data_IF_054557473238
#
_entry.id   IF_054557473238
#
_cell.length_a   1.000
_cell.length_b   1.000
_cell.length_c   1.000
_cell.angle_alpha   90.00
_cell.angle_beta   90.00
_cell.angle_gamma   90.00
#
_symmetry.space_group_name_H-M   'P 1'
#
loop_
_entity.id
_entity.type
_entity.pdbx_description
1 polymer ?
#
# COMPACT_ATOMS: atom_id res chain seq x y z
N UNK A 1 -54.00 -38.54 -19.04
CA UNK A 1 -53.84 -38.09 -18.44
C UNK A 1 -53.57 -38.60 -17.23
N UNK A 2 -52.85 -38.59 -16.10
CA UNK A 2 -51.26 -37.50 -16.60
C UNK A 2 -49.78 -38.06 -16.21
N UNK A 3 -49.18 -37.82 -17.38
CA UNK A 3 -47.79 -38.49 -17.27
C UNK A 3 -46.97 -37.45 -16.03
N UNK A 4 -46.27 -37.96 -14.62
CA UNK A 4 -45.54 -37.34 -13.79
C UNK A 4 -44.27 -37.01 -14.71
N UNK A 5 -43.76 -35.54 -14.51
CA UNK A 5 -42.45 -35.37 -14.94
C UNK A 5 -41.56 -35.89 -13.92
N UNK A 6 -40.27 -36.83 -14.55
CA UNK A 6 -39.55 -37.33 -14.15
C UNK A 6 -37.82 -36.21 -13.71
N UNK A 7 -37.75 -35.62 -12.22
CA UNK A 7 -37.04 -34.82 -12.30
C UNK A 7 -35.45 -35.55 -12.32
N UNK A 8 -34.90 -35.47 -13.07
CA UNK A 8 -33.44 -36.06 -13.31
C UNK A 8 -32.59 -34.73 -12.83
N UNK A 9 -31.70 -34.97 -11.94
CA UNK A 9 -30.27 -34.59 -11.15
C UNK A 9 -29.69 -33.42 -11.14
N UNK A 10 -29.42 -32.96 -9.85
CA UNK A 10 -27.76 -32.69 -9.92
C UNK A 10 -26.81 -33.82 -9.03
N UNK A 11 -25.87 -34.50 -9.47
CA UNK A 11 -24.56 -35.11 -9.24
C UNK A 11 -24.37 -34.28 -7.61
N UNK A 12 -23.94 -34.78 -6.70
CA UNK A 12 -23.25 -34.79 -5.40
C UNK A 12 -22.05 -35.12 -5.30
N UNK A 13 -21.10 -34.34 -6.09
CA UNK A 13 -19.99 -34.57 -5.75
C UNK A 13 -18.78 -32.89 -5.46
N UNK A 14 -19.38 -32.71 -4.48
CA UNK A 14 -18.54 -31.81 -3.25
C UNK A 14 -17.18 -32.32 -3.19
N UNK A 15 -16.57 -32.40 -3.60
CA UNK A 15 -14.81 -32.80 -2.80
C UNK A 15 -14.58 -31.72 -1.90
N UNK A 16 -14.71 -32.73 -0.37
CA UNK A 16 -14.22 -31.78 0.36
C UNK A 16 -12.62 -31.85 0.45
N UNK A 17 -12.00 -30.75 -0.14
CA UNK A 17 -10.72 -30.59 0.15
C UNK A 17 -10.09 -29.54 1.10
N UNK A 18 -10.21 -30.45 2.62
CA UNK A 18 -9.83 -29.64 3.88
C UNK A 18 -8.21 -29.57 3.46
N UNK A 19 -7.69 -29.08 2.94
CA UNK A 19 -5.91 -28.66 3.17
C UNK A 19 -5.63 -28.26 4.16
N UNK A 20 -5.07 -28.74 5.34
CA UNK A 20 -4.46 -28.24 6.10
C UNK A 20 -2.54 -27.84 6.07
N UNK A 21 -3.06 -26.48 6.81
CA UNK A 21 -1.73 -25.51 6.46
C UNK A 21 -1.33 -24.81 7.99
N UNK A 22 -1.35 -26.24 9.24
CA UNK A 22 -0.47 -25.24 9.99
C UNK A 22 0.94 -26.28 10.32
N UNK A 23 2.09 -24.44 10.50
CA UNK A 23 3.70 -25.24 11.03
C UNK A 23 4.14 -24.48 9.56
N UNK A 24 3.82 -23.14 9.23
CA UNK A 24 5.08 -22.65 9.05
C UNK A 24 5.52 -21.14 9.43
N UNK A 25 4.58 -21.00 10.79
CA UNK A 25 5.21 -19.92 11.05
C UNK A 25 6.27 -19.68 12.00
N UNK A 26 6.83 -20.43 12.36
CA UNK A 26 7.87 -20.42 14.01
C UNK A 26 9.84 -20.45 13.15
N UNK A 27 9.75 -20.63 11.78
CA UNK A 27 11.08 -20.61 11.35
C UNK A 27 11.25 -19.34 11.18
N UNK A 28 10.41 -18.07 10.40
CA UNK A 28 10.86 -16.61 10.18
C UNK A 28 10.97 -15.43 11.82
N UNK A 29 10.47 -15.79 12.81
CA UNK A 29 11.41 -15.67 14.08
C UNK A 29 12.22 -15.68 14.54
N UNK A 30 12.82 -16.41 14.37
CA UNK A 30 14.03 -17.16 15.10
C UNK A 30 15.33 -15.99 13.82
N UNK A 31 15.05 -15.95 12.81
CA UNK A 31 16.15 -15.43 12.12
C UNK A 31 16.43 -13.73 12.17
N UNK A 32 15.46 -13.20 12.74
CA UNK A 32 15.19 -11.40 12.96
C UNK A 32 15.80 -11.35 14.35
N UNK A 33 15.93 -11.96 15.46
CA UNK A 33 16.27 -12.30 16.54
C UNK A 33 17.57 -12.56 17.50
N UNK A 34 18.04 -13.32 16.30
CA UNK A 34 20.06 -13.66 16.32
C UNK A 34 20.74 -12.92 15.54
N UNK A 35 20.36 -12.46 14.29
CA UNK A 35 20.98 -12.18 12.86
C UNK A 35 22.11 -10.97 12.98
N UNK A 36 21.72 -9.94 13.16
CA UNK A 36 22.13 -8.07 12.65
C UNK A 36 22.85 -7.47 13.44
N UNK A 37 23.16 -8.46 14.59
CA UNK A 37 24.48 -7.02 15.64
C UNK A 37 25.77 -6.90 15.17
N UNK A 38 25.83 -8.11 14.33
CA UNK A 38 27.84 -7.86 13.95
C UNK A 38 27.94 -8.08 12.50
N UNK A 39 27.59 -7.08 11.58
CA UNK A 39 28.17 -7.15 9.82
C UNK A 39 28.64 -5.26 9.56
N UNK A 40 28.85 -4.15 10.69
CA UNK A 40 29.17 -2.74 10.79
C UNK A 40 30.37 -2.50 10.94
N UNK A 41 31.32 -3.70 11.06
CA UNK A 41 32.40 -3.33 11.58
C UNK A 41 33.59 -4.01 10.43
N UNK A 42 33.60 -3.92 9.59
CA UNK A 42 34.64 -4.28 9.02
C UNK A 42 34.67 -3.86 7.07
N UNK A 43 34.78 -2.51 6.98
CA UNK A 43 34.63 -1.78 5.61
C UNK A 43 34.54 -0.54 4.98
N UNK A 44 35.92 0.20 6.25
CA UNK A 44 36.52 1.19 6.33
C UNK A 44 38.04 1.12 6.23
N UNK A 45 39.12 0.73 5.44
CA UNK A 45 40.36 0.58 4.73
C UNK A 45 40.33 2.11 4.18
N UNK A 46 40.47 3.02 4.78
CA UNK A 46 40.86 4.57 4.77
C UNK A 46 42.24 4.92 5.70
N UNK A 47 43.00 4.89 4.68
CA UNK A 47 44.57 5.72 5.10
C UNK A 47 44.05 6.74 6.02
N UNK A 48 44.41 6.55 7.04
CA UNK A 48 44.79 7.72 8.36
C UNK A 48 45.92 8.84 7.47
N UNK A 49 45.46 9.94 7.40
CA UNK A 49 46.67 10.96 7.51
C UNK A 49 46.71 11.58 9.08
N UNK A 50 47.93 11.53 9.27
CA UNK A 50 48.46 11.84 10.18
C UNK A 50 48.80 13.10 10.68
N UNK A 51 47.83 13.58 11.71
CA UNK A 51 47.98 14.88 11.85
C UNK A 51 48.50 15.38 13.33
N UNK A 52 49.62 16.47 13.01
CA UNK A 52 50.24 16.80 14.62
C UNK A 52 49.21 17.96 15.02
N UNK A 53 49.04 18.23 16.04
CA UNK A 53 48.25 19.13 17.01
C UNK A 53 47.61 20.39 16.35
N UNK A 54 46.42 20.04 16.71
CA UNK A 54 45.73 21.30 16.97
C UNK A 54 44.32 20.78 17.27
N UNK A 55 43.63 21.10 18.63
CA UNK A 55 42.17 21.58 18.86
C UNK A 55 41.41 20.22 18.24
N UNK A 56 41.04 19.33 18.92
CA UNK A 56 39.97 18.48 19.00
C UNK A 56 38.27 19.33 18.81
N UNK A 57 37.99 19.47 18.01
CA UNK A 57 36.35 19.74 17.37
C UNK A 57 35.58 18.97 17.23
N UNK A 58 34.82 17.97 18.83
CA UNK A 58 33.38 17.44 18.82
C UNK A 58 32.85 18.30 18.34
N UNK A 59 32.74 17.80 16.70
CA UNK A 59 31.32 18.26 15.48
C UNK A 59 29.78 17.47 16.40
N UNK A 60 29.09 17.65 17.13
CA UNK A 60 28.35 17.61 17.31
C UNK A 60 27.45 16.92 16.07
N UNK A 61 26.40 15.52 15.93
CA UNK A 61 26.25 15.17 15.16
C UNK A 61 24.77 16.20 14.70
N UNK A 62 25.10 16.77 13.71
CA UNK A 62 24.00 17.66 13.15
C UNK A 62 22.92 16.94 12.91
N UNK A 63 21.81 17.40 14.06
CA UNK A 63 20.35 16.57 14.34
C UNK A 63 20.20 17.16 12.94
N UNK A 64 19.74 15.96 12.03
CA UNK A 64 18.84 16.42 10.72
C UNK A 64 17.79 16.71 10.77
N UNK A 65 17.81 18.32 10.73
CA UNK A 65 16.51 18.96 10.67
C UNK A 65 15.67 17.67 10.03
N UNK A 66 14.17 17.95 10.65
CA UNK A 66 12.90 17.16 9.89
C UNK A 66 12.43 18.68 9.42
N UNK A 67 12.14 18.17 7.79
CA UNK A 67 11.37 18.99 7.44
C UNK A 67 10.09 19.13 7.80
N UNK A 68 9.88 20.27 9.18
CA UNK A 68 8.11 20.49 9.06
C UNK A 68 7.97 21.48 8.34
N UNK A 69 6.69 21.61 8.25
CA UNK A 69 5.90 22.02 7.60
C UNK A 69 5.45 21.99 5.88
N UNK A 70 5.79 20.83 5.56
CA UNK A 70 4.80 20.41 4.40
C UNK A 70 2.79 20.54 5.07
N UNK A 71 2.34 21.52 4.55
CA UNK A 71 1.17 21.46 4.88
C UNK A 71 0.37 20.19 4.69
N UNK A 72 0.18 19.67 6.03
CA UNK A 72 -0.56 18.44 5.96
C UNK A 72 -2.06 18.04 5.81
N UNK A 73 -1.78 17.22 4.36
CA UNK A 73 -3.15 17.20 3.20
C UNK A 73 -3.97 16.27 4.57
N UNK A 74 -5.51 16.90 4.18
CA UNK A 74 -6.54 16.48 4.81
C UNK A 74 -6.77 15.02 4.32
N UNK A 75 -6.92 14.16 5.56
CA UNK A 75 -6.96 12.77 5.09
C UNK A 75 -8.47 12.53 5.48
N UNK A 76 -9.48 11.55 4.56
CA UNK A 76 -10.13 11.74 5.24
C UNK A 76 -10.79 10.06 4.03
N UNK A 77 -11.56 9.03 4.90
CA UNK A 77 -12.47 7.98 4.42
C UNK A 77 -13.96 7.56 4.44
N UNK A 78 -14.61 8.06 3.39
CA UNK A 78 -15.98 8.09 3.88
C UNK A 78 -16.66 6.50 3.04
N UNK A 79 -17.21 5.96 3.39
CA UNK A 79 -17.92 4.58 2.94
C UNK A 79 -19.39 5.00 2.72
N UNK A 80 -20.37 5.17 2.14
CA UNK A 80 -21.59 5.06 2.06
C UNK A 80 -22.03 3.56 2.32
N UNK A 81 -23.20 3.58 2.30
CA UNK A 81 -23.87 2.01 2.61
C UNK A 81 -24.38 1.18 1.00
N UNK A 82 -24.24 2.08 0.16
CA UNK A 82 -24.27 1.50 -1.15
C UNK A 82 -22.80 1.03 -1.70
N UNK A 83 -21.65 1.32 -0.68
CA UNK A 83 -20.71 0.83 -1.43
C UNK A 83 -19.79 2.04 -2.14
N UNK A 84 -20.64 3.30 -2.24
CA UNK A 84 -19.74 4.41 -2.42
C UNK A 84 -18.90 5.16 -1.47
N UNK A 85 -17.53 5.22 -2.26
CA UNK A 85 -15.96 5.31 -1.38
C UNK A 85 -15.45 6.62 -1.71
N UNK A 86 -15.64 7.41 -1.10
CA UNK A 86 -14.67 8.83 -1.15
C UNK A 86 -13.50 8.16 -0.47
N UNK A 87 -11.82 8.23 -0.75
CA UNK A 87 -10.45 8.22 -0.19
C UNK A 87 -9.86 8.86 -0.06
N UNK A 88 -9.32 10.02 0.49
CA UNK A 88 -8.84 11.54 0.20
C UNK A 88 -7.07 11.55 1.26
N UNK A 89 -6.42 12.03 0.43
CA UNK A 89 -5.17 12.28 1.23
C UNK A 89 -4.08 10.32 1.04
N UNK A 90 -4.60 10.07 0.63
CA UNK A 90 -3.95 8.57 0.47
C UNK A 90 -2.13 8.49 -0.24
N UNK A 91 -1.50 8.31 -0.31
CA UNK A 91 -0.45 8.16 -0.70
C UNK A 91 0.25 7.03 -2.05
N UNK A 92 0.17 7.32 -2.98
CA UNK A 92 0.39 6.19 -4.39
C UNK A 92 1.50 5.63 -4.15
N UNK A 93 1.83 3.52 -3.46
CA UNK A 93 2.79 3.32 -3.17
C UNK A 93 3.12 2.28 -5.01
N UNK A 94 2.30 2.12 -5.69
CA UNK A 94 2.69 1.49 -6.48
C UNK A 94 1.77 2.02 -7.87
N UNK A 95 2.43 1.99 -9.03
CA UNK A 95 1.37 2.37 -10.42
C UNK A 95 1.64 1.15 -11.05
N UNK A 96 0.52 0.35 -11.49
CA UNK A 96 0.89 -0.75 -12.12
C UNK A 96 -0.35 -0.51 -13.45
N UNK A 97 -0.07 -1.15 -14.58
CA UNK A 97 -1.01 -1.25 -15.73
C UNK A 97 -2.59 -1.37 -14.47
N UNK A 98 -3.40 -0.57 -15.17
CA UNK A 98 -5.08 -0.75 -14.43
C UNK A 98 -5.15 -1.17 -13.31
N UNK A 99 -4.00 -0.95 -12.32
CA UNK A 99 -4.12 -0.79 -10.47
C UNK A 99 -3.33 -0.12 -10.02
N UNK A 100 -4.01 1.02 -9.36
CA UNK A 100 -3.17 1.88 -8.19
C UNK A 100 -3.05 1.19 -6.63
N UNK A 101 -1.58 0.98 -6.27
CA UNK A 101 -2.29 0.98 -4.32
C UNK A 101 -1.53 1.88 -4.54
N UNK A 102 -2.39 2.36 -2.76
CA UNK A 102 -2.21 3.67 -2.27
C UNK A 102 -2.36 3.01 -0.64
N UNK A 103 -1.50 3.96 -0.05
CA UNK A 103 -1.43 4.17 1.96
C UNK A 103 -1.88 5.23 1.97
N UNK A 104 -2.25 4.71 3.36
CA UNK A 104 -3.19 5.88 4.03
C UNK A 104 -2.44 5.79 5.40
N UNK A 105 -1.69 6.76 6.59
CA UNK A 105 -1.52 6.66 7.84
C UNK A 105 -2.22 7.57 8.29
N UNK A 106 -2.64 6.84 9.54
CA UNK A 106 -3.25 7.65 10.43
C UNK A 106 -2.95 7.26 12.28
N UNK A 107 -1.73 8.20 12.60
CA UNK A 107 -1.04 8.07 13.89
C UNK A 107 -0.18 6.86 13.36
N UNK A 108 -0.58 5.62 13.92
CA UNK A 108 0.26 4.46 14.06
C UNK A 108 -0.27 2.98 12.99
N UNK A 109 -1.49 3.74 12.98
CA UNK A 109 -2.25 2.52 11.57
C UNK A 109 -1.93 2.81 10.49
N UNK A 110 -1.93 1.94 9.73
CA UNK A 110 -1.80 1.87 7.76
C UNK A 110 -2.57 1.27 7.41
N UNK A 111 -3.39 1.99 6.37
CA UNK A 111 -4.01 1.63 5.41
C UNK A 111 -3.75 1.44 4.16
N UNK A 112 -4.20 -0.13 3.51
CA UNK A 112 -3.95 -0.11 2.19
C UNK A 112 -5.14 -0.71 1.46
N UNK A 113 -5.38 0.11 0.23
CA UNK A 113 -6.29 0.13 -0.96
C UNK A 113 -5.64 -0.36 -2.19
N UNK A 114 -6.52 -1.13 -2.27
CA UNK A 114 -6.05 -1.59 -3.79
C UNK A 114 -7.17 -0.64 -4.89
N UNK A 115 -6.82 0.17 -5.94
CA UNK A 115 -7.59 1.25 -6.95
C UNK A 115 -7.61 0.55 -8.00
N UNK A 116 -8.64 0.12 -8.58
CA UNK A 116 -8.46 -0.60 -10.56
C UNK A 116 -8.88 0.74 -11.04
N UNK A 117 -8.69 0.74 -12.39
CA UNK A 117 -8.83 1.67 -12.90
C UNK A 117 -9.39 1.28 -14.19
N UNK A 118 -10.04 1.80 -15.04
CA UNK A 118 -10.27 1.47 -16.42
C UNK A 118 -10.32 2.41 -17.21
N UNK A 119 -10.82 1.93 -18.71
CA UNK A 119 -10.87 3.32 -19.33
C UNK A 119 -12.08 4.79 -19.28
N UNK A 120 -13.21 4.03 -18.29
CA UNK A 120 -14.06 4.98 -17.67
C UNK A 120 -13.30 6.18 -16.83
N UNK A 121 -12.48 5.71 -16.07
CA UNK A 121 -11.68 6.38 -14.90
C UNK A 121 -11.46 7.46 -15.28
N UNK A 122 -11.95 8.48 -14.58
CA UNK A 122 -11.20 10.20 -15.05
C UNK A 122 -9.91 10.48 -14.10
N UNK A 123 -8.92 11.37 -14.66
CA UNK A 123 -7.92 11.35 -13.96
C UNK A 123 -7.68 13.00 -14.17
N UNK A 124 -7.24 13.61 -12.66
CA UNK A 124 -7.85 15.56 -12.91
C UNK A 124 -6.64 15.46 -11.78
N UNK A 125 -5.85 16.70 -11.82
CA UNK A 125 -4.73 17.12 -10.94
C UNK A 125 -5.24 18.15 -10.17
N UNK A 126 -4.71 18.40 -9.37
CA UNK A 126 -5.15 19.19 -7.97
C UNK A 126 -6.53 20.26 -8.19
N UNK A 127 -6.09 21.19 -9.35
CA UNK A 127 -6.62 22.27 -10.11
C UNK A 127 -7.98 21.62 -10.70
N UNK A 128 -8.24 20.04 -11.19
CA UNK A 128 -9.24 19.26 -11.90
C UNK A 128 -9.40 19.61 -12.90
N UNK A 129 -7.56 19.49 -13.56
CA UNK A 129 -7.35 19.53 -15.29
C UNK A 129 -7.44 18.48 -15.47
N UNK A 130 -7.91 17.99 -16.49
CA UNK A 130 -7.73 16.45 -16.83
C UNK A 130 -6.29 16.04 -16.83
N UNK A 131 -6.19 15.10 -16.83
CA UNK A 131 -4.46 14.50 -17.39
C UNK A 131 -5.02 12.96 -17.33
N UNK A 132 -3.70 12.37 -17.64
CA UNK A 132 -3.58 10.61 -18.15
C UNK A 132 -3.33 10.05 -16.95
N UNK A 133 -3.63 8.35 -16.49
CA UNK A 133 -3.13 7.78 -15.89
C UNK A 133 -1.32 7.74 -15.33
N UNK A 134 -0.43 7.56 -16.67
CA UNK A 134 0.80 8.15 -16.52
C UNK A 134 1.55 9.19 -15.85
N UNK A 135 0.16 10.39 -15.51
CA UNK A 135 0.78 11.32 -14.64
C UNK A 135 0.71 11.24 -13.27
N UNK A 136 0.08 9.89 -13.07
CA UNK A 136 0.01 9.84 -11.70
C UNK A 136 1.52 8.70 -11.52
N UNK A 137 2.16 9.41 -10.06
CA UNK A 137 3.51 9.14 -9.53
C UNK A 137 3.36 8.03 -8.58
N UNK A 138 4.39 7.32 -7.79
CA UNK A 138 4.44 6.88 -6.74
C UNK A 138 5.07 7.66 -6.04
N UNK A 139 4.53 8.24 -4.67
CA UNK A 139 4.55 9.40 -3.85
C UNK A 139 3.38 10.83 -3.87
N UNK A 140 2.99 10.21 -5.02
CA UNK A 140 2.05 11.33 -5.19
C UNK A 140 0.52 11.17 -3.97
N UNK A 141 0.11 12.53 -3.82
CA UNK A 141 -1.13 12.41 -2.43
C UNK A 141 -2.91 12.21 -3.79
N UNK A 142 -2.87 11.68 -3.45
CA UNK A 142 -4.28 11.23 -4.08
C UNK A 142 -5.50 11.37 -3.04
N UNK A 143 -6.84 11.74 -4.28
CA UNK A 143 -8.45 11.53 -3.65
C UNK A 143 -8.78 10.89 -4.60
N UNK A 144 -9.66 9.54 -4.30
CA UNK A 144 -10.02 8.78 -5.11
C UNK A 144 -12.01 8.62 -4.97
N UNK A 145 -12.27 8.63 -5.95
CA UNK A 145 -13.81 8.33 -5.37
C UNK A 145 -14.30 7.29 -6.28
N UNK A 146 -15.21 6.17 -6.14
CA UNK A 146 -15.60 5.17 -6.70
C UNK A 146 -16.56 4.37 -5.51
N UNK A 147 -16.47 2.87 -6.28
CA UNK A 147 -17.34 2.12 -5.29
C UNK A 147 -16.81 0.90 -5.16
N UNK A 148 -16.37 0.39 -3.73
CA UNK A 148 -16.17 -0.25 -2.91
C UNK A 148 -16.44 -2.28 -3.87
N UNK A 149 -15.43 -2.66 -3.57
CA UNK A 149 -15.46 -3.71 -4.60
C UNK A 149 -15.93 -5.24 -3.14
N UNK A 150 -16.35 -5.77 -2.89
CA UNK A 150 -16.75 -6.76 -1.63
C UNK A 150 -15.82 -8.09 -1.73
N UNK A 151 -15.42 -8.83 -3.09
CA UNK A 151 -15.00 -10.00 -3.49
C UNK A 151 -13.48 -10.20 -3.32
N UNK A 152 -12.36 -9.09 -2.40
CA UNK A 152 -11.32 -9.13 -2.64
C UNK A 152 -10.47 -9.26 -1.37
N UNK A 153 -9.56 -9.74 -1.61
CA UNK A 153 -8.95 -10.19 0.00
C UNK A 153 -7.93 -8.56 0.55
N UNK A 154 -7.88 -8.00 -0.06
CA UNK A 154 -7.62 -6.21 0.41
C UNK A 154 -8.92 -5.26 -0.12
N UNK A 155 -8.91 -4.30 0.43
CA UNK A 155 -10.28 -3.67 0.08
C UNK A 155 -10.02 -2.66 -1.18
N UNK A 156 -10.97 -2.87 -2.26
CA UNK A 156 -10.67 -2.66 -3.61
C UNK A 156 -11.41 -1.79 -3.96
N UNK A 157 -10.82 -0.45 -4.87
CA UNK A 157 -12.34 0.75 -5.10
C UNK A 157 -11.50 0.45 -6.99
N UNK A 158 -13.19 0.29 -7.38
CA UNK A 158 -13.52 0.51 -8.79
C UNK A 158 -13.65 1.98 -8.93
N UNK A 159 -12.56 2.76 -9.50
CA UNK A 159 -12.44 4.09 -9.30
C UNK A 159 -12.84 4.44 -10.87
N UNK A 160 -13.95 5.98 -9.95
CA UNK A 160 -14.28 6.62 -10.92
C UNK A 160 -13.51 8.22 -11.21
N UNK A 161 -13.41 8.56 -10.08
CA UNK A 161 -11.94 9.81 -10.29
C UNK A 161 -11.05 9.58 -9.24
N UNK A 162 -9.60 10.04 -9.86
CA UNK A 162 -8.56 9.75 -9.51
C UNK A 162 -7.93 11.06 -9.46
N UNK A 163 -8.00 11.85 -8.43
CA UNK A 163 -7.33 13.30 -8.29
C UNK A 163 -5.64 13.64 -7.79
N UNK A 164 -4.92 14.17 -7.97
CA UNK A 164 -3.99 14.55 -7.05
C UNK A 164 -4.52 15.65 -6.13
#
# INVERSE_FOLDING_TARGET
MPTLPIFALPNKKILLAAVASGASLVLVGAFLYFGNTEAFAKGIGGTLPQSSGDKVYLAAPAAAAIPLEGKVAMREMHIANNGLMLLRGATVLSNSRGTLRVGMTWGAADFTWMVQTDSGTEFLTSKGVKQTREDIRVGDVVTITGHLIGNSTEPTIDATFVRE
#
